data_IF_415252742588
#
_entry.id   IF_415252742588
#
_cell.length_a   1.000
_cell.length_b   1.000
_cell.length_c   1.000
_cell.angle_alpha   90.00
_cell.angle_beta   90.00
_cell.angle_gamma   90.00
#
_symmetry.space_group_name_H-M   'P 1'
#
loop_
_entity.id
_entity.type
_entity.pdbx_description
1 polymer ?
#
# COMPACT_ATOMS: atom_id res chain seq x y z
N UNK A 1 9.70 -17.15 12.93
CA UNK A 1 10.13 -15.76 12.44
C UNK A 1 9.19 -15.57 11.50
N UNK A 2 8.35 -13.72 11.52
CA UNK A 2 7.97 -13.22 10.44
C UNK A 2 8.42 -13.29 9.16
N UNK A 3 7.51 -13.53 8.27
CA UNK A 3 7.77 -13.66 6.67
C UNK A 3 7.72 -12.24 6.53
N UNK A 4 8.92 -11.92 5.75
CA UNK A 4 8.49 -10.32 4.89
C UNK A 4 7.87 -10.50 3.61
N UNK A 5 6.90 -10.35 3.31
CA UNK A 5 6.19 -10.16 2.07
C UNK A 5 6.07 -9.26 1.05
N UNK A 6 6.27 -9.44 0.37
CA UNK A 6 5.75 -7.69 -0.88
C UNK A 6 4.95 -8.82 -2.06
N UNK A 7 4.39 -7.87 -2.84
CA UNK A 7 4.20 -7.98 -4.11
C UNK A 7 4.37 -9.02 -5.02
N UNK A 8 4.13 -9.49 -5.51
CA UNK A 8 4.85 -10.37 -6.70
C UNK A 8 4.75 -9.64 -7.85
N UNK A 9 5.58 -10.05 -8.72
CA UNK A 9 5.74 -9.28 -9.80
C UNK A 9 6.40 -10.29 -11.06
N UNK A 10 6.12 -10.43 -12.06
CA UNK A 10 6.65 -11.32 -13.56
C UNK A 10 7.97 -11.15 -13.64
N UNK A 11 9.01 -9.93 -13.18
CA UNK A 11 10.50 -10.09 -13.36
C UNK A 11 10.95 -10.52 -12.36
N UNK A 12 10.54 -10.83 -11.15
CA UNK A 12 10.47 -11.38 -9.75
C UNK A 12 11.17 -12.94 -10.02
N UNK A 13 12.69 -13.03 -9.36
CA UNK A 13 13.59 -14.69 -9.58
C UNK A 13 14.14 -15.34 -8.18
N UNK A 14 14.05 -16.18 -7.70
CA UNK A 14 14.65 -17.08 -6.45
C UNK A 14 15.92 -16.64 -6.79
N UNK A 15 16.45 -15.94 -5.74
CA UNK A 15 17.84 -15.33 -5.03
C UNK A 15 18.40 -13.85 -5.63
N UNK A 16 17.40 -13.32 -6.67
CA UNK A 16 17.43 -12.48 -6.98
C UNK A 16 17.57 -11.23 -5.71
N UNK A 17 18.12 -10.09 -5.97
CA UNK A 17 18.47 -9.12 -4.31
C UNK A 17 17.52 -8.56 -4.72
N UNK A 18 17.16 -7.78 -3.57
CA UNK A 18 15.82 -7.08 -3.47
C UNK A 18 16.06 -5.82 -2.53
N UNK A 19 15.70 -4.39 -2.74
CA UNK A 19 15.66 -3.78 -1.40
C UNK A 19 13.80 -3.15 -0.99
N UNK A 20 13.57 -3.91 0.37
CA UNK A 20 12.75 -3.89 0.54
C UNK A 20 11.94 -2.35 0.79
N UNK A 21 12.66 -1.22 1.01
CA UNK A 21 12.54 -0.10 1.70
C UNK A 21 11.39 0.59 -0.15
N UNK A 22 12.33 0.48 -1.10
CA UNK A 22 11.93 1.13 -2.29
C UNK A 22 11.41 0.26 -3.04
N UNK A 23 11.20 -0.91 -2.76
CA UNK A 23 9.91 -2.00 -3.45
C UNK A 23 11.25 -2.28 -5.18
N UNK A 24 11.99 -2.31 -5.20
CA UNK A 24 12.93 -2.47 -6.28
C UNK A 24 13.84 -3.73 -6.27
N UNK A 25 13.74 -4.62 -7.21
CA UNK A 25 14.49 -5.74 -7.43
C UNK A 25 15.63 -5.12 -7.87
N UNK A 26 17.00 -5.84 -7.52
CA UNK A 26 18.39 -5.36 -7.97
C UNK A 26 19.00 -6.89 -8.23
N UNK A 27 20.32 -6.83 -7.92
CA UNK A 27 20.96 -7.55 -8.75
C UNK A 27 20.44 -9.06 -9.06
N UNK A 28 20.28 -9.63 -10.20
CA UNK A 28 20.26 -11.57 -10.06
C UNK A 28 21.41 -12.31 -9.55
N UNK A 29 20.92 -13.08 -9.31
CA UNK A 29 22.07 -14.45 -8.86
C UNK A 29 22.56 -13.89 -7.71
N UNK A 30 22.15 -12.83 -6.69
CA UNK A 30 22.71 -12.57 -5.68
C UNK A 30 22.51 -13.81 -4.67
N UNK A 31 21.96 -14.89 -4.47
CA UNK A 31 22.53 -16.11 -3.50
C UNK A 31 21.64 -17.28 -4.83
N UNK A 32 22.69 -18.50 -4.28
CA UNK A 32 22.69 -19.89 -5.06
C UNK A 32 21.58 -20.27 -4.31
N UNK A 33 20.60 -21.58 -4.64
CA UNK A 33 20.12 -22.31 -3.54
C UNK A 33 20.72 -23.99 -3.97
N UNK A 34 21.16 -24.48 -2.98
CA UNK A 34 21.87 -25.90 -3.37
C UNK A 34 20.88 -26.95 -3.30
N UNK A 35 19.84 -27.27 -2.33
CA UNK A 35 18.36 -27.94 -2.47
C UNK A 35 17.53 -27.23 -2.58
N UNK A 36 16.41 -27.63 -3.39
CA UNK A 36 15.10 -26.85 -3.71
C UNK A 36 14.18 -27.88 -2.78
N UNK A 37 13.89 -27.40 -2.03
CA UNK A 37 12.73 -27.64 -0.98
C UNK A 37 11.51 -27.37 -1.19
N UNK A 38 10.43 -27.72 -2.17
CA UNK A 38 9.32 -27.13 -1.92
C UNK A 38 8.21 -27.15 -0.99
N UNK A 39 8.37 -26.21 0.04
CA UNK A 39 7.03 -26.67 1.17
C UNK A 39 5.54 -26.26 0.44
N UNK A 40 5.21 -27.63 0.18
CA UNK A 40 4.02 -27.74 -0.14
C UNK A 40 2.89 -28.01 0.67
N UNK A 41 2.03 -26.98 1.28
CA UNK A 41 0.88 -27.36 2.20
C UNK A 41 0.61 -28.96 1.63
N UNK A 42 0.16 -29.62 2.43
CA UNK A 42 -0.45 -30.55 2.47
C UNK A 42 -1.43 -30.77 1.54
N UNK A 43 -2.03 -30.91 0.16
CA UNK A 43 -3.63 -30.84 -0.21
C UNK A 43 -4.55 -31.84 0.83
N UNK A 44 -5.64 -32.05 1.04
CA UNK A 44 -6.77 -32.01 2.03
C UNK A 44 -6.70 -33.66 1.70
N UNK A 45 -7.59 -34.69 1.76
CA UNK A 45 -7.69 -36.30 1.80
C UNK A 45 -8.64 -36.78 0.71
N UNK A 46 -9.28 -35.24 0.12
CA UNK A 46 -10.69 -35.40 -0.86
C UNK A 46 -9.88 -34.50 -2.02
N UNK A 47 -8.60 -34.45 -2.39
CA UNK A 47 -8.07 -33.98 -3.44
C UNK A 47 -8.53 -32.43 -3.86
N UNK A 48 -8.63 -31.54 -2.45
CA UNK A 48 -9.10 -30.20 -2.33
C UNK A 48 -8.06 -29.34 -1.78
N UNK A 49 -7.78 -28.29 -2.59
CA UNK A 49 -6.63 -27.27 -2.39
C UNK A 49 -6.47 -26.85 -1.29
N UNK A 50 -5.80 -27.03 -0.03
CA UNK A 50 -6.11 -26.43 1.46
C UNK A 50 -5.79 -24.96 1.13
N UNK A 51 -6.57 -24.13 2.16
CA UNK A 51 -6.26 -23.01 1.47
C UNK A 51 -6.10 -22.16 3.10
N UNK A 52 -5.37 -21.16 3.10
CA UNK A 52 -5.53 -20.25 4.42
C UNK A 52 -6.59 -18.82 3.82
N UNK A 53 -7.35 -18.19 4.81
CA UNK A 53 -8.09 -17.31 4.08
C UNK A 53 -8.36 -16.68 5.36
N UNK A 54 -8.25 -15.31 4.84
CA UNK A 54 -7.91 -14.08 5.71
C UNK A 54 -8.96 -13.10 4.79
N UNK A 55 -9.83 -12.67 6.23
CA UNK A 55 -10.90 -11.61 5.64
C UNK A 55 -10.80 -10.11 6.40
N UNK A 56 -10.56 -9.48 5.67
CA UNK A 56 -10.41 -7.85 6.79
C UNK A 56 -10.99 -6.98 6.18
N UNK A 57 -12.38 -5.92 7.05
CA UNK A 57 -12.76 -4.91 6.70
C UNK A 57 -12.55 -4.24 7.99
N UNK A 58 -12.22 -2.55 7.19
CA UNK A 58 -12.02 -1.64 8.02
C UNK A 58 -12.27 -0.41 7.45
N UNK A 59 -12.57 0.81 8.51
CA UNK A 59 -12.22 2.03 7.59
C UNK A 59 -10.68 2.25 7.85
N UNK A 60 -10.18 3.17 7.24
CA UNK A 60 -8.69 3.72 7.04
C UNK A 60 -9.25 5.47 6.68
N UNK A 61 -8.51 5.94 7.32
CA UNK A 61 -7.97 7.30 7.31
C UNK A 61 -6.55 8.04 6.55
N UNK A 62 -5.69 6.91 6.96
CA UNK A 62 -4.16 7.23 6.41
C UNK A 62 -3.72 6.39 5.21
N UNK A 63 -3.10 6.68 3.98
CA UNK A 63 -3.28 5.81 3.04
C UNK A 63 -1.80 4.86 3.24
N UNK A 64 -0.81 4.97 4.56
CA UNK A 64 -0.09 4.34 4.48
C UNK A 64 -0.69 2.92 5.41
N UNK A 65 -1.65 3.05 5.96
CA UNK A 65 -2.21 1.91 6.70
C UNK A 65 -2.84 0.69 5.22
N UNK A 66 -3.57 1.53 4.16
CA UNK A 66 -3.51 0.67 3.02
C UNK A 66 -2.35 0.28 2.28
N UNK A 67 -0.98 0.97 2.35
CA UNK A 67 -0.08 0.47 1.88
C UNK A 67 0.77 -0.36 2.68
N UNK A 68 0.43 -0.53 3.96
CA UNK A 68 0.68 -1.46 5.31
C UNK A 68 -0.14 -2.90 4.69
N UNK A 69 -1.18 -2.59 4.19
CA UNK A 69 -2.09 -3.98 4.56
C UNK A 69 -1.92 -4.66 2.96
N UNK A 70 -1.57 -3.54 1.96
CA UNK A 70 -0.90 -4.14 0.50
C UNK A 70 0.11 -4.77 0.71
N UNK A 71 0.96 -4.46 1.86
CA UNK A 71 2.50 -4.84 1.74
C UNK A 71 3.59 -4.40 1.30
N UNK A 72 2.78 -2.83 0.76
CA UNK A 72 3.83 -1.91 -0.13
C UNK A 72 4.17 -1.33 0.63
N UNK A 73 5.26 -0.93 -0.01
CA UNK A 73 6.65 -0.05 1.62
C UNK A 73 6.25 1.29 0.97
N UNK A 74 5.84 2.65 1.98
CA UNK A 74 5.83 3.80 1.74
C UNK A 74 6.58 4.28 0.71
N UNK A 75 8.12 3.86 0.97
CA UNK A 75 9.05 4.68 0.30
C UNK A 75 8.45 4.05 -1.25
N UNK A 76 8.58 3.07 -1.61
CA UNK A 76 8.00 2.67 -3.15
C UNK A 76 6.95 3.60 -3.31
N UNK A 77 5.94 3.76 -2.75
CA UNK A 77 4.75 4.30 -2.72
C UNK A 77 4.85 6.13 -3.38
N UNK A 78 5.77 6.58 -2.44
CA UNK A 78 5.97 8.03 -2.81
C UNK A 78 6.97 8.14 -3.93
N UNK A 79 8.10 7.53 -4.51
CA UNK A 79 9.05 7.35 -5.55
C UNK A 79 8.32 6.96 -6.58
N UNK A 80 6.89 6.04 -6.95
CA UNK A 80 5.85 5.64 -8.05
C UNK A 80 4.46 6.71 -8.03
N UNK A 81 4.71 7.71 -6.99
CA UNK A 81 3.50 8.58 -7.35
C UNK A 81 2.26 8.25 -6.64
N UNK A 82 2.32 6.84 -5.99
CA UNK A 82 0.40 6.49 -5.88
C UNK A 82 1.09 4.71 -5.00
N UNK A 83 0.47 4.21 -4.25
CA UNK A 83 0.62 2.93 -3.90
C UNK A 83 0.25 1.69 -5.25
N UNK A 84 0.95 2.03 -5.92
CA UNK A 84 1.46 0.84 -6.88
C UNK A 84 2.25 -0.60 -6.23
N UNK A 85 0.62 -1.25 -6.47
CA UNK A 85 1.34 -2.94 -5.95
C UNK A 85 2.15 -3.06 -7.14
N UNK A 86 3.34 -4.15 -6.82
CA UNK A 86 3.87 -4.53 -8.37
C UNK A 86 3.17 -5.95 -9.13
N UNK A 87 3.14 -6.04 -10.32
CA UNK A 87 2.31 -6.99 -11.33
C UNK A 87 1.13 -5.99 -11.49
N UNK A 88 0.46 -5.66 -10.70
CA UNK A 88 -0.89 -5.47 -10.52
C UNK A 88 -1.11 -3.98 -9.63
N UNK A 89 -1.87 -2.59 -10.61
CA UNK A 89 -2.02 -1.45 -9.92
C UNK A 89 -3.38 -1.68 -8.82
N UNK A 90 -3.20 -1.66 -7.61
CA UNK A 90 -3.80 -1.23 -7.23
C UNK A 90 -4.22 0.08 -7.38
N UNK A 91 -4.78 0.70 -8.34
CA UNK A 91 -5.09 2.19 -9.03
C UNK A 91 -6.23 2.97 -7.76
N UNK A 92 -5.86 2.90 -6.49
CA UNK A 92 -6.45 3.84 -5.41
C UNK A 92 -6.78 5.10 -6.16
N UNK A 93 -7.53 5.59 -6.10
CA UNK A 93 -8.16 6.75 -6.91
C UNK A 93 -7.90 8.11 -5.77
N UNK A 94 -6.39 7.89 -5.81
CA UNK A 94 -5.73 9.11 -4.21
C UNK A 94 -6.71 10.28 -4.45
N UNK A 95 -7.14 11.20 -5.06
CA UNK A 95 -8.06 12.06 -5.63
C UNK A 95 -8.85 11.98 -4.80
N UNK A 96 -9.78 11.07 -5.05
CA UNK A 96 -11.07 10.44 -4.53
C UNK A 96 -11.13 10.24 -3.02
N UNK A 97 -10.32 9.22 -2.78
CA UNK A 97 -9.21 8.91 -1.32
C UNK A 97 -9.18 10.23 -0.67
N UNK A 98 -8.83 11.30 -0.86
CA UNK A 98 -8.36 12.16 -0.08
C UNK A 98 -10.10 13.34 -0.05
N UNK A 99 -10.57 13.37 -0.88
CA UNK A 99 -11.83 14.51 -1.36
C UNK A 99 -12.89 13.40 -0.39
N UNK A 100 -12.75 12.01 -0.14
CA UNK A 100 -14.07 11.46 0.86
C UNK A 100 -13.83 11.76 2.23
N UNK A 101 -15.01 11.48 2.92
CA UNK A 101 -15.18 12.01 4.44
C UNK A 101 -15.23 10.57 5.43
N UNK A 102 -15.42 9.45 4.32
CA UNK A 102 -15.06 7.86 4.38
C UNK A 102 -14.70 6.63 3.74
N UNK A 103 -12.96 6.57 4.34
CA UNK A 103 -12.55 5.40 3.30
C UNK A 103 -12.98 4.10 4.02
N UNK A 104 -13.65 2.99 3.03
CA UNK A 104 -13.31 1.96 3.97
C UNK A 104 -12.61 0.98 2.83
N UNK A 105 -11.72 0.03 3.59
CA UNK A 105 -11.07 -1.26 2.61
C UNK A 105 -11.78 -2.49 3.21
N UNK A 106 -12.16 -3.23 1.61
CA UNK A 106 -12.20 -4.46 2.42
C UNK A 106 -11.04 -5.94 1.48
N UNK A 107 -10.53 -6.56 1.96
CA UNK A 107 -9.76 -7.68 1.98
C UNK A 107 -9.58 -8.39 1.63
N UNK A 108 -9.24 -9.84 0.83
CA UNK A 108 -9.69 -10.92 1.06
C UNK A 108 -7.91 -11.43 0.34
N UNK A 109 -7.01 -11.94 1.18
CA UNK A 109 -6.51 -13.10 1.19
C UNK A 109 -6.57 -14.51 1.05
N UNK A 110 -5.80 -15.00 0.42
CA UNK A 110 -5.85 -16.32 0.29
C UNK A 110 -5.03 -16.85 -0.40
N UNK A 111 -4.14 -17.91 0.48
CA UNK A 111 -3.28 -18.61 0.07
C UNK A 111 -3.28 -20.00 0.29
N UNK A 112 -3.00 -20.65 -1.29
CA UNK A 112 -3.08 -21.99 -1.14
C UNK A 112 -1.73 -22.90 -1.12
N UNK A 113 -0.28 -22.14 -1.56
CA UNK A 113 0.39 -22.69 -1.56
C UNK A 113 2.01 -21.39 -1.47
N UNK A 114 3.05 -21.97 -0.53
CA UNK A 114 4.10 -20.97 0.06
C UNK A 114 5.31 -22.11 -1.00
N UNK A 115 5.76 -21.97 -1.46
CA UNK A 115 7.32 -22.17 -2.07
C UNK A 115 8.53 -21.62 -1.55
N UNK A 116 9.43 -21.96 -0.43
CA UNK A 116 10.34 -21.00 -0.15
C UNK A 116 11.56 -22.19 -0.30
N UNK A 117 12.69 -21.67 -0.43
CA UNK A 117 14.40 -22.08 -0.50
C UNK A 117 15.18 -21.87 0.69
N UNK A 118 14.78 -22.15 1.79
CA UNK A 118 15.64 -21.95 2.63
C UNK A 118 17.05 -23.03 3.11
N UNK A 119 17.06 -23.59 2.61
CA UNK A 119 17.58 -25.02 2.64
C UNK A 119 19.51 -25.07 2.90
N UNK A 120 19.56 -24.05 1.76
CA UNK A 120 21.43 -23.63 1.61
C UNK A 120 21.33 -22.63 0.98
N UNK A 121 20.79 -21.73 1.01
CA UNK A 121 21.26 -20.30 0.32
C UNK A 121 22.54 -19.81 0.48
N UNK A 122 22.80 -19.51 -0.80
CA UNK A 122 24.61 -19.61 -0.23
C UNK A 122 24.98 -17.74 -1.18
N UNK A 123 25.15 -16.59 -0.62
CA UNK A 123 24.98 -15.63 -0.89
C UNK A 123 26.55 -15.33 -2.29
N UNK A 124 26.46 -14.93 -3.17
CA UNK A 124 27.53 -14.45 -4.43
C UNK A 124 28.46 -13.06 -4.37
N UNK A 125 29.37 -13.17 -3.76
CA UNK A 125 30.07 -11.57 -3.62
C UNK A 125 30.05 -11.17 -5.15
N UNK A 126 29.99 -10.30 -6.65
CA UNK A 126 30.32 -9.88 -7.34
C UNK A 126 31.36 -9.78 -7.74
N UNK A 127 32.17 -10.62 -8.49
CA UNK A 127 34.06 -10.55 -8.35
C UNK A 127 34.52 -8.99 -9.08
N UNK A 128 35.21 -8.16 -8.19
CA UNK A 128 36.39 -7.29 -9.23
C UNK A 128 35.70 -5.62 -8.43
N UNK A 129 35.14 -5.43 -7.50
CA UNK A 129 34.62 -4.33 -6.78
C UNK A 129 35.23 -4.51 -5.38
N UNK A 130 35.71 -3.16 -5.11
CA UNK A 130 35.63 -3.02 -3.59
C UNK A 130 34.04 -2.44 -3.54
N UNK A 131 33.61 -3.31 -2.61
CA UNK A 131 31.94 -3.02 -2.02
C UNK A 131 32.40 -2.26 -1.29
N UNK A 132 31.51 -1.44 -0.81
CA UNK A 132 31.25 -0.72 0.40
C UNK A 132 29.80 -0.74 1.12
N UNK A 133 29.47 -0.04 2.38
CA UNK A 133 27.82 -0.54 2.70
C UNK A 133 26.97 0.17 1.22
N UNK A 134 27.48 1.06 1.10
CA UNK A 134 26.44 2.48 -0.08
C UNK A 134 26.37 1.29 -0.81
N UNK A 135 27.22 1.55 -1.50
CA UNK A 135 27.48 0.07 -2.88
C UNK A 135 26.99 -1.29 -3.26
N UNK A 136 26.85 -1.68 -1.78
CA UNK A 136 26.06 -2.63 -1.58
C UNK A 136 24.88 -2.64 -1.47
N UNK A 137 24.11 -1.69 -0.79
CA UNK A 137 22.57 -1.61 -0.81
C UNK A 137 22.13 -1.18 -2.11
N UNK A 138 22.68 -0.56 -2.75
CA UNK A 138 22.41 -0.26 -4.51
C UNK A 138 22.35 -1.16 -5.36
N UNK A 139 23.77 -2.15 -5.18
CA UNK A 139 23.34 -3.20 -6.21
C UNK A 139 22.84 -4.58 -5.81
N UNK A 140 22.73 -4.72 -3.87
CA UNK A 140 22.45 -5.80 -3.82
C UNK A 140 20.50 -5.75 -2.85
N UNK A 141 20.49 -4.61 -2.43
CA UNK A 141 19.27 -4.64 -1.61
C UNK A 141 20.00 -4.80 -0.80
N UNK A 142 18.85 -4.84 0.51
CA UNK A 142 18.95 -5.46 2.33
C UNK A 142 18.11 -6.64 2.28
N UNK A 143 17.50 -7.57 1.16
CA UNK A 143 17.18 -8.87 1.36
C UNK A 143 17.27 -9.31 -0.24
N UNK A 144 16.76 -10.94 -0.13
CA UNK A 144 17.19 -11.48 -1.75
C UNK A 144 15.40 -12.25 -1.74
N UNK A 145 15.45 -12.40 -2.89
CA UNK A 145 13.89 -13.08 -2.89
C UNK A 145 14.18 -15.06 -2.59
N UNK A 146 13.59 -15.01 -1.43
CA UNK A 146 13.78 -16.90 -1.33
C UNK A 146 12.34 -17.89 -1.34
N UNK A 147 11.19 -17.06 -1.61
CA UNK A 147 9.63 -17.81 -2.13
C UNK A 147 8.88 -16.82 -2.44
N UNK A 148 7.97 -17.94 -3.08
CA UNK A 148 6.88 -17.17 -3.89
C UNK A 148 5.76 -17.67 -2.52
N UNK A 149 4.65 -17.28 -2.58
CA UNK A 149 3.49 -17.29 -1.98
C UNK A 149 2.20 -17.09 -3.56
N UNK A 150 1.55 -18.39 -3.42
CA UNK A 150 0.78 -18.72 -4.89
C UNK A 150 -0.94 -18.69 -3.73
N UNK A 151 -2.08 -18.17 -4.51
CA UNK A 151 -3.46 -18.19 -4.03
C UNK A 151 -4.18 -16.89 -4.87
N UNK A 152 -4.74 -16.18 -3.60
CA UNK A 152 -5.14 -14.91 -4.18
C UNK A 152 -5.51 -13.67 -3.37
N UNK A 153 -5.57 -12.32 -3.95
CA UNK A 153 -5.67 -11.54 -3.12
C UNK A 153 -7.19 -10.80 -3.87
N UNK A 154 -7.59 -10.19 -3.12
CA UNK A 154 -8.86 -9.32 -3.71
C UNK A 154 -8.97 -7.95 -2.68
N UNK A 155 -8.80 -6.78 -2.93
CA UNK A 155 -9.09 -5.51 -2.17
C UNK A 155 -9.78 -4.64 -3.15
N UNK A 156 -11.10 -4.11 -1.97
CA UNK A 156 -12.22 -3.41 -2.56
C UNK A 156 -11.72 -2.15 -1.42
N UNK A 157 -11.65 -0.65 -1.90
CA UNK A 157 -11.85 0.52 -1.77
C UNK A 157 -13.01 1.45 -1.93
N UNK A 158 -13.79 1.86 -0.82
CA UNK A 158 -15.24 2.32 -0.84
C UNK A 158 -14.86 3.52 -0.54
N UNK A 159 -14.64 4.60 -1.41
CA UNK A 159 -14.42 6.07 -0.68
C UNK A 159 -15.91 7.08 -1.15
N UNK A 160 -16.49 7.29 -0.13
CA UNK A 160 -17.66 7.97 0.13
C UNK A 160 -17.46 9.48 0.80
N UNK A 161 -18.17 10.66 -0.61
CA UNK A 161 -18.10 12.10 0.12
C UNK A 161 -19.26 12.79 0.38
N UNK A 162 -19.43 12.76 1.82
CA UNK A 162 -20.78 12.94 1.97
C UNK A 162 -20.94 14.39 2.01
N UNK A 163 -22.54 14.49 1.52
CA UNK A 163 -22.95 15.85 1.05
C UNK A 163 -22.73 16.80 2.01
N UNK A 164 -23.57 16.24 3.24
CA UNK A 164 -23.70 17.18 4.45
C UNK A 164 -22.85 16.05 5.71
N UNK A 165 -21.98 16.77 6.36
CA UNK A 165 -20.99 16.53 7.18
C UNK A 165 -21.56 15.60 8.38
N UNK A 166 -22.52 16.60 8.94
CA UNK A 166 -23.54 15.76 10.04
C UNK A 166 -24.19 14.21 9.50
N UNK A 167 -24.19 13.57 8.44
CA UNK A 167 -24.49 12.37 8.08
C UNK A 167 -23.27 11.60 7.96
N UNK A 168 -22.13 11.62 8.19
CA UNK A 168 -20.82 11.06 8.36
C UNK A 168 -20.92 9.39 9.50
N UNK A 169 -21.46 9.64 10.78
CA UNK A 169 -21.84 8.41 11.73
C UNK A 169 -22.98 7.73 10.52
N UNK A 170 -23.76 7.84 9.73
CA UNK A 170 -25.10 7.32 9.14
C UNK A 170 -24.55 6.91 8.05
N UNK A 171 -23.67 7.33 7.56
CA UNK A 171 -22.78 6.65 6.32
C UNK A 171 -22.16 5.45 6.89
N UNK A 172 -21.21 5.27 8.06
CA UNK A 172 -20.59 4.69 8.89
C UNK A 172 -21.46 3.30 9.04
N UNK A 173 -22.41 3.79 9.97
CA UNK A 173 -23.64 2.81 9.98
C UNK A 173 -23.98 1.77 8.38
N UNK A 174 -24.01 2.45 7.66
CA UNK A 174 -24.62 1.96 6.30
C UNK A 174 -23.63 0.98 5.71
N UNK A 175 -22.51 1.33 5.94
CA UNK A 175 -21.39 0.68 5.29
C UNK A 175 -21.30 -0.70 6.12
N UNK A 176 -21.06 -0.12 7.67
CA UNK A 176 -21.30 -2.08 8.22
C UNK A 176 -22.20 -2.23 8.33
N UNK A 177 -23.42 -1.90 8.24
CA UNK A 177 -24.40 -3.04 8.33
C UNK A 177 -24.39 -3.93 7.37
N UNK A 178 -24.12 -2.92 5.63
CA UNK A 178 -23.68 -3.55 4.00
C UNK A 178 -22.70 -5.08 4.66
N UNK A 179 -21.45 -4.78 5.24
CA UNK A 179 -20.32 -5.57 6.08
C UNK A 179 -21.13 -6.84 6.28
N UNK A 180 -21.76 -6.56 7.49
CA UNK A 180 -22.51 -7.84 8.61
C UNK A 180 -23.65 -8.34 8.07
N UNK A 181 -24.89 -7.81 6.65
CA UNK A 181 -25.64 -8.31 6.12
C UNK A 181 -25.20 -9.42 5.03
N UNK A 182 -23.48 -9.29 4.37
CA UNK A 182 -23.18 -10.12 3.23
C UNK A 182 -22.72 -10.81 4.45
N UNK A 183 -21.98 -10.89 5.14
CA UNK A 183 -20.84 -12.02 6.23
C UNK A 183 -22.48 -13.34 7.20
N UNK A 184 -23.78 -12.50 7.14
CA UNK A 184 -24.96 -13.39 7.57
C UNK A 184 -25.27 -14.36 6.53
N UNK A 185 -25.24 -13.89 5.55
CA UNK A 185 -25.73 -14.96 4.72
C UNK A 185 -24.85 -15.94 3.48
N UNK A 186 -23.74 -15.75 4.16
CA UNK A 186 -22.66 -16.91 3.19
C UNK A 186 -22.49 -17.75 4.66
N UNK A 187 -22.88 -17.59 5.88
CA UNK A 187 -21.89 -18.52 6.41
C UNK A 187 -20.88 -18.83 7.57
N UNK A 188 -19.73 -17.58 6.99
CA UNK A 188 -19.10 -17.33 6.78
C UNK A 188 -18.69 -16.09 7.90
N UNK A 189 -17.54 -16.57 8.96
CA UNK A 189 -17.32 -15.25 9.95
C UNK A 189 -15.90 -14.71 9.14
N UNK A 190 -16.63 -13.26 8.66
CA UNK A 190 -15.80 -12.36 8.17
C UNK A 190 -14.57 -11.80 9.59
N UNK A 191 -13.75 -11.89 9.63
CA UNK A 191 -13.25 -10.89 10.87
C UNK A 191 -13.45 -9.44 10.77
N UNK A 192 -14.78 -9.11 11.12
CA UNK A 192 -15.38 -7.71 11.14
C UNK A 192 -14.90 -7.11 12.15
N UNK A 193 -13.62 -6.04 12.07
CA UNK A 193 -13.32 -5.64 13.50
C UNK A 193 -15.05 -4.21 14.22
N UNK A 194 -15.69 -4.43 13.23
CA UNK A 194 -17.13 -3.54 13.53
C UNK A 194 -18.36 -4.14 13.73
N UNK A 195 -18.70 -3.99 15.25
CA UNK A 195 -20.11 -4.45 15.67
C UNK A 195 -21.00 -3.97 14.95
N UNK A 196 -21.63 -4.53 14.35
CA UNK A 196 -22.84 -3.77 13.99
C UNK A 196 -24.07 -4.31 13.62
N UNK A 197 -25.39 -4.22 14.44
CA UNK A 197 -26.79 -4.92 14.49
C UNK A 197 -27.85 -4.26 13.49
N UNK A 198 -27.85 -2.79 13.00
CA UNK A 198 -28.42 -2.63 12.45
C UNK A 198 -29.01 -2.72 10.96
N UNK A 199 -30.55 -2.01 10.93
CA UNK A 199 -31.43 -2.57 10.23
C UNK A 199 -31.25 -1.91 8.94
N UNK A 200 -31.34 -2.80 7.82
CA UNK A 200 -31.15 -2.68 6.71
C UNK A 200 -31.77 -1.35 6.04
N UNK A 201 -33.12 -0.71 6.48
CA UNK A 201 -33.69 0.48 5.64
C UNK A 201 -33.40 1.86 5.83
N UNK A 202 -32.90 2.21 6.79
CA UNK A 202 -32.31 3.66 7.17
C UNK A 202 -30.94 3.80 6.22
N UNK A 203 -30.06 2.90 6.36
CA UNK A 203 -28.59 2.40 5.84
C UNK A 203 -28.72 3.11 3.80
N UNK A 204 -29.99 2.92 3.51
CA UNK A 204 -30.14 3.06 1.60
C UNK A 204 -30.37 4.27 1.75
N UNK A 205 -31.05 5.12 2.64
CA UNK A 205 -31.36 6.66 2.34
C UNK A 205 -29.93 7.12 2.84
N UNK A 206 -29.46 6.87 3.48
CA UNK A 206 -27.74 7.70 3.87
C UNK A 206 -26.92 7.39 2.73
N UNK A 207 -26.75 6.20 2.15
CA UNK A 207 -26.01 6.27 1.03
C UNK A 207 -26.07 6.81 0.08
N UNK A 208 -27.64 7.29 -0.98
CA UNK A 208 -27.99 8.33 -1.82
C UNK A 208 -27.90 9.31 -1.14
N UNK A 209 -27.58 10.11 -0.55
CA UNK A 209 -26.84 11.36 -0.09
C UNK A 209 -25.05 11.74 -0.07
N UNK A 210 -24.33 10.59 -1.03
CA UNK A 210 -23.03 10.24 -0.37
C UNK A 210 -22.62 10.18 -2.59
N UNK A 211 -21.18 10.66 -2.95
CA UNK A 211 -20.72 10.69 -3.97
C UNK A 211 -20.05 9.58 -3.73
N UNK A 212 -19.83 8.10 -3.46
CA UNK A 212 -19.89 6.93 -3.57
C UNK A 212 -18.23 6.25 -4.82
N UNK A 213 -17.44 6.17 -4.49
CA UNK A 213 -16.45 5.30 -5.42
C UNK A 213 -16.21 4.36 -5.18
N UNK A 214 -16.19 3.25 -5.39
CA UNK A 214 -15.92 1.63 -5.46
C UNK A 214 -14.70 1.42 -6.68
N UNK A 215 -13.29 1.02 -6.13
CA UNK A 215 -12.49 0.39 -6.79
C UNK A 215 -12.21 -1.11 -5.88
N UNK A 216 -11.61 -1.88 -7.28
CA UNK A 216 -11.74 -2.78 -6.65
C UNK A 216 -10.63 -3.74 -7.69
N UNK A 217 -9.79 -4.04 -7.17
CA UNK A 217 -8.38 -4.92 -7.17
C UNK A 217 -8.16 -6.61 -7.09
N UNK A 218 -7.70 -7.23 -8.01
CA UNK A 218 -8.17 -8.73 -7.92
C UNK A 218 -6.76 -9.40 -8.36
N UNK A 219 -6.18 -10.21 -7.29
CA UNK A 219 -4.79 -11.36 -8.27
C UNK A 219 -5.54 -12.27 -7.71
N UNK A 220 -5.38 -13.38 -9.28
CA UNK A 220 -5.96 -15.13 -8.83
C UNK A 220 -7.53 -14.77 -8.99
N UNK A 221 -8.10 -16.01 -9.22
CA UNK A 221 -9.68 -16.13 -9.56
C UNK A 221 -9.83 -15.86 -10.92
N UNK A 222 -10.59 -16.49 -11.53
CA UNK A 222 -11.02 -16.16 -12.72
C UNK A 222 -12.60 -15.26 -12.58
N UNK A 223 -12.48 -14.86 -13.71
CA UNK A 223 -14.06 -14.19 -14.06
C UNK A 223 -15.00 -13.21 -13.03
N UNK A 224 -14.03 -12.55 -12.07
CA UNK A 224 -14.32 -11.59 -10.63
C UNK A 224 -15.18 -10.60 -11.20
N UNK A 225 -15.14 -9.96 -12.29
CA UNK A 225 -16.09 -8.72 -12.91
C UNK A 225 -15.97 -8.91 -14.14
N UNK A 226 -16.61 -9.90 -14.98
CA UNK A 226 -16.84 -10.49 -16.25
C UNK A 226 -17.61 -9.57 -17.49
N UNK A 227 -17.99 -9.08 -16.36
CA UNK A 227 -19.24 -7.73 -17.84
C UNK A 227 -18.54 -6.61 -17.32
N UNK A 228 -17.70 -6.03 -17.08
CA UNK A 228 -16.90 -4.68 -16.76
C UNK A 228 -17.60 -4.08 -16.24
N UNK A 229 -19.16 -4.06 -15.40
CA UNK A 229 -19.98 -3.59 -14.47
C UNK A 229 -19.42 -2.54 -13.69
N UNK A 230 -19.77 -1.34 -13.24
CA UNK A 230 -19.31 -0.61 -11.98
C UNK A 230 -19.74 -1.31 -10.72
N UNK A 231 -18.63 -1.23 -9.80
CA UNK A 231 -19.18 -1.99 -8.42
C UNK A 231 -19.68 -1.29 -7.35
N UNK A 232 -20.60 -1.86 -7.20
CA UNK A 232 -21.91 -1.75 -5.73
C UNK A 232 -21.55 -2.30 -4.74
N UNK A 233 -21.93 -1.56 -3.27
CA UNK A 233 -21.04 -2.44 -2.17
C UNK A 233 -21.80 -3.66 -2.09
N UNK A 234 -22.88 -3.87 -2.72
CA UNK A 234 -23.53 -5.61 -2.62
C UNK A 234 -22.46 -6.35 -3.55
N UNK A 235 -21.87 -6.02 -4.96
CA UNK A 235 -21.46 -6.48 -5.42
C UNK A 235 -19.92 -7.11 -5.27
N UNK A 236 -19.32 -6.22 -4.38
CA UNK A 236 -17.82 -5.94 -3.97
C UNK A 236 -17.97 -7.19 -2.91
N UNK A 237 -19.15 -7.08 -2.01
CA UNK A 237 -19.07 -8.18 -1.01
C UNK A 237 -19.30 -9.63 -1.55
N UNK A 238 -20.22 -9.63 -2.16
CA UNK A 238 -20.82 -11.00 -2.84
C UNK A 238 -19.26 -11.76 -3.26
N UNK A 239 -18.62 -10.93 -3.96
CA UNK A 239 -17.32 -11.18 -4.69
C UNK A 239 -16.37 -11.70 -3.67
N UNK A 240 -16.38 -10.58 -2.88
CA UNK A 240 -15.12 -10.57 -1.82
C UNK A 240 -15.70 -12.49 -1.00
N UNK A 241 -17.03 -12.63 -0.91
CA UNK A 241 -17.31 -14.04 -0.05
C UNK A 241 -16.78 -14.93 -1.09
N UNK A 242 -17.26 -15.15 -2.11
CA UNK A 242 -16.90 -15.89 -3.39
C UNK A 242 -15.90 -16.16 -3.85
N UNK A 243 -14.94 -14.96 -3.34
CA UNK A 243 -12.93 -14.88 -3.71
C UNK A 243 -12.52 -16.26 -3.25
N UNK A 244 -12.36 -17.34 -2.29
CA UNK A 244 -11.57 -17.93 -2.15
C UNK A 244 -11.72 -19.13 -2.58
N UNK A 245 -13.20 -19.63 -3.32
CA UNK A 245 -13.66 -21.08 -4.30
C UNK A 245 -13.32 -20.40 -5.71
N UNK A 246 -13.29 -19.28 -5.80
CA UNK A 246 -12.88 -18.85 -7.67
C UNK A 246 -11.02 -19.04 -7.14
N UNK A 247 -10.42 -18.66 -6.55
CA UNK A 247 -8.93 -18.62 -5.86
C UNK A 247 -8.47 -20.23 -5.84
N UNK A 248 -9.49 -21.08 -5.32
CA UNK A 248 -9.05 -22.27 -5.71
C UNK A 248 -9.30 -23.03 -7.09
N UNK A 249 -9.93 -22.63 -7.85
CA UNK A 249 -9.73 -22.78 -9.22
C UNK A 249 -8.79 -22.92 -10.07
N UNK A 250 -8.27 -21.44 -9.88
CA UNK A 250 -7.23 -20.26 -10.30
C UNK A 250 -6.29 -19.09 -9.34
N UNK A 251 -5.49 -20.55 -8.60
CA UNK A 251 -4.64 -19.70 -7.81
C UNK A 251 -3.46 -18.78 -9.09
N UNK A 252 -2.96 -18.17 -8.36
CA UNK A 252 -1.92 -17.27 -9.22
C UNK A 252 -1.10 -16.71 -7.89
N UNK A 253 0.37 -16.73 -8.26
CA UNK A 253 1.71 -15.93 -7.61
C UNK A 253 1.14 -14.40 -7.07
N UNK A 254 0.80 -14.40 -5.74
CA UNK A 254 0.34 -13.08 -5.12
C UNK A 254 1.94 -12.46 -4.32
N UNK A 255 2.35 -12.98 -3.82
CA UNK A 255 3.44 -12.32 -2.91
C UNK A 255 4.78 -13.19 -3.08
N UNK A 256 5.91 -12.45 -2.89
CA UNK A 256 7.49 -12.86 -2.58
C UNK A 256 7.67 -13.12 -1.67
N UNK A 257 8.61 -13.89 -0.88
CA UNK A 257 8.68 -13.75 0.20
C UNK A 257 10.38 -13.17 0.40
N UNK A 258 10.70 -12.45 1.24
CA UNK A 258 12.17 -11.29 1.40
C UNK A 258 12.48 -12.60 2.49
N UNK A 259 14.08 -13.10 2.32
CA UNK A 259 14.95 -12.96 3.24
C UNK A 259 16.24 -12.22 3.25
N UNK A 260 16.12 -11.67 4.59
CA UNK A 260 17.33 -10.77 4.81
C UNK A 260 18.64 -11.26 4.58
N UNK A 261 19.73 -11.27 4.27
CA UNK A 261 20.99 -11.48 4.18
C UNK A 261 21.84 -11.58 5.17
N UNK A 262 21.39 -11.11 6.47
CA UNK A 262 22.11 -11.71 7.76
C UNK A 262 21.68 -13.24 8.41
N UNK A 263 20.61 -13.48 7.20
CA UNK A 263 20.30 -15.34 7.37
C UNK A 263 21.42 -16.03 7.19
N UNK A 264 21.98 -15.73 5.78
CA UNK A 264 22.81 -16.41 4.71
C UNK A 264 24.57 -16.55 5.89
N UNK A 265 24.60 -17.05 6.67
CA UNK A 265 25.64 -17.31 7.12
C UNK A 265 26.91 -17.45 6.57
N UNK A 266 27.46 -17.42 5.16
CA UNK A 266 28.07 -17.27 4.19
C UNK A 266 28.53 -15.70 4.21
N UNK A 267 27.11 -14.88 4.03
CA UNK A 267 27.22 -13.75 3.71
C UNK A 267 27.43 -12.91 5.37
N UNK A 268 27.30 -13.54 6.64
CA UNK A 268 27.74 -13.02 7.59
C UNK A 268 29.21 -13.08 7.69
N UNK A 269 29.94 -14.10 7.66
CA UNK A 269 31.27 -14.25 7.11
C UNK A 269 32.06 -13.09 6.28
N UNK A 270 31.28 -13.25 5.08
CA UNK A 270 32.35 -12.31 4.22
C UNK A 270 32.06 -10.88 4.48
N UNK A 271 30.44 -10.23 5.02
CA UNK A 271 30.21 -8.60 5.19
C UNK A 271 31.22 -8.65 5.62
N UNK A 272 31.59 -9.20 7.22
CA UNK A 272 32.80 -8.73 8.49
C UNK A 272 33.60 -8.45 8.21
N UNK A 273 34.43 -9.42 6.85
CA UNK A 273 35.45 -9.26 6.44
C UNK A 273 35.68 -8.10 5.81
N UNK A 274 34.59 -7.57 4.95
CA UNK A 274 34.59 -6.81 4.05
C UNK A 274 34.30 -5.04 4.63
N UNK A 275 34.52 -5.42 6.42
CA UNK A 275 33.54 -4.11 6.79
C UNK A 275 31.78 -3.84 6.36
N UNK A 276 31.03 -4.71 5.32
CA UNK A 276 29.68 -4.27 4.82
C UNK A 276 28.76 -4.16 6.38
N UNK A 277 28.15 -3.06 6.40
CA UNK A 277 27.09 -2.94 6.87
C UNK A 277 25.60 -3.37 6.19
N UNK A 278 24.71 -4.39 6.92
CA UNK A 278 23.26 -4.40 6.27
C UNK A 278 22.68 -3.58 6.64
N UNK A 279 21.77 -2.83 5.36
CA UNK A 279 20.98 -1.56 6.19
C UNK A 279 19.58 -1.93 6.84
N UNK A 280 19.12 -1.69 7.97
CA UNK A 280 18.22 -1.66 8.53
C UNK A 280 16.90 -0.51 7.97
N UNK A 281 15.96 -1.74 7.54
CA UNK A 281 14.84 -0.50 6.69
C UNK A 281 13.69 0.14 8.22
N UNK A 282 13.75 -0.64 9.30
CA UNK A 282 12.74 -0.68 9.90
C UNK A 282 12.07 0.93 10.58
N UNK A 283 12.93 1.39 11.09
CA UNK A 283 12.81 2.79 11.59
C UNK A 283 12.98 3.81 10.19
N UNK A 284 12.97 3.61 9.13
CA UNK A 284 13.20 4.39 8.13
C UNK A 284 12.03 3.99 7.13
N UNK A 285 11.36 3.24 7.28
CA UNK A 285 10.14 2.80 6.79
C UNK A 285 8.53 3.14 7.42
N UNK A 286 9.02 3.08 8.77
CA UNK A 286 8.56 3.94 9.95
C UNK A 286 8.14 5.50 9.15
N UNK A 287 8.99 6.10 9.59
CA UNK A 287 9.31 7.49 9.24
C UNK A 287 8.59 7.65 7.70
N UNK A 288 9.14 7.09 6.87
CA UNK A 288 8.43 7.05 5.08
C UNK A 288 6.73 6.66 5.24
N UNK A 289 6.77 6.37 6.14
CA UNK A 289 4.93 5.96 5.96
C UNK A 289 4.48 7.58 7.11
N UNK A 290 4.51 7.95 7.67
CA UNK A 290 4.37 9.35 8.31
C UNK A 290 4.77 10.52 6.71
N UNK A 291 5.76 10.52 6.38
CA UNK A 291 6.05 11.15 5.01
C UNK A 291 5.29 10.69 3.77
N UNK A 292 4.78 9.42 3.88
CA UNK A 292 3.66 9.06 2.70
C UNK A 292 2.58 9.84 2.80
N UNK A 293 1.88 9.64 4.10
CA UNK A 293 0.37 10.15 4.84
C UNK A 293 1.01 12.03 4.32
N UNK A 294 1.88 12.41 4.82
CA UNK A 294 2.10 14.26 4.49
C UNK A 294 2.42 14.47 2.96
N UNK A 295 2.62 13.54 1.71
CA UNK A 295 2.76 13.76 0.73
C UNK A 295 1.44 13.77 -0.27
N UNK A 296 0.45 12.43 0.39
CA UNK A 296 -0.99 12.45 0.58
C UNK A 296 -1.76 13.92 0.48
N UNK A 297 -1.38 14.44 1.56
CA UNK A 297 -2.43 15.44 2.37
C UNK A 297 -1.51 16.96 1.16
N UNK A 298 -0.43 17.12 0.73
CA UNK A 298 0.55 17.62 -0.52
C UNK A 298 -0.55 17.71 -1.29
N UNK A 299 -0.87 16.46 -2.10
CA UNK A 299 -1.48 16.12 -3.34
C UNK A 299 -3.11 16.24 -2.91
N UNK A 300 -3.34 16.48 -1.89
CA UNK A 300 -4.22 17.02 -1.78
C UNK A 300 -5.18 18.79 -1.61
N UNK A 301 -3.91 19.15 -0.98
CA UNK A 301 -3.62 20.98 -1.26
C UNK A 301 -3.73 21.21 -2.85
N UNK A 302 -2.86 20.78 -3.46
CA UNK A 302 -2.91 21.06 -5.05
C UNK A 302 -3.91 20.82 -5.82
N UNK A 303 -5.03 19.59 -5.55
CA UNK A 303 -6.20 19.50 -6.22
C UNK A 303 -7.10 20.07 -5.41
N UNK A 304 -7.42 20.80 -4.43
CA UNK A 304 -8.13 21.95 -4.27
C UNK A 304 -7.63 23.75 -4.69
N UNK A 305 -6.18 23.65 -5.02
CA UNK A 305 -6.13 24.84 -5.67
C UNK A 305 -6.48 24.87 -7.02
N UNK A 306 -6.22 23.59 -7.66
CA UNK A 306 -6.87 23.32 -9.23
C UNK A 306 -8.35 23.80 -9.29
N UNK A 307 -8.88 23.04 -8.52
CA UNK A 307 -10.51 23.53 -8.33
C UNK A 307 -10.97 25.06 -8.25
N UNK A 308 -10.11 25.82 -7.14
CA UNK A 308 -9.95 26.69 -6.46
C UNK A 308 -10.23 28.14 -7.99
N UNK A 309 -8.65 27.36 -8.92
CA UNK A 309 -8.41 27.83 -10.58
C UNK A 309 -9.63 27.88 -11.44
N UNK A 310 -10.07 26.94 -11.26
CA UNK A 310 -11.60 26.70 -12.19
C UNK A 310 -12.52 27.30 -11.89
N UNK A 311 -13.10 27.98 -10.46
CA UNK A 311 -14.05 28.39 -10.00
C UNK A 311 -13.86 29.94 -8.87
N UNK A 312 -12.79 30.58 -9.72
CA UNK A 312 -12.31 31.47 -8.36
C UNK A 312 -13.05 31.98 -7.84
N UNK A 313 -14.69 32.69 -8.58
CA UNK A 313 -15.32 33.45 -7.65
C UNK A 313 -16.10 33.00 -6.74
N UNK A 314 -16.23 31.11 -6.46
CA UNK A 314 -16.66 30.88 -5.38
C UNK A 314 -16.26 30.75 -4.33
N UNK A 315 -14.67 31.36 -3.95
CA UNK A 315 -13.80 30.79 -2.78
C UNK A 315 -13.93 32.64 -2.32
N UNK A 316 -13.12 32.48 -1.14
CA UNK A 316 -12.40 33.71 -0.36
C UNK A 316 -11.05 33.35 0.57
N UNK A 317 -10.47 34.08 0.48
CA UNK A 317 -9.48 34.07 1.21
C UNK A 317 -9.42 34.00 2.61
N UNK A 318 -8.48 33.29 3.14
CA UNK A 318 -9.35 32.95 4.65
C UNK A 318 -8.61 33.99 5.73
N UNK A 319 -9.13 34.32 6.75
CA UNK A 319 -8.14 35.79 7.35
C UNK A 319 -7.29 35.20 8.33
N UNK A 320 -6.01 34.39 8.22
CA UNK A 320 -5.19 34.03 8.79
C UNK A 320 -3.75 34.81 7.95
N UNK A 321 -2.72 34.16 8.75
CA UNK A 321 -1.68 34.92 8.66
C UNK A 321 -0.71 34.23 6.91
N UNK A 322 -0.59 35.11 6.19
CA UNK A 322 0.21 34.20 5.00
C UNK A 322 -0.91 33.54 4.34
N UNK A 323 -2.25 34.06 4.03
CA UNK A 323 -3.38 33.51 3.75
C UNK A 323 -2.77 33.23 2.28
N UNK A 324 -3.27 32.25 1.34
CA UNK A 324 -3.41 32.39 -0.01
C UNK A 324 -4.19 32.88 -0.51
N UNK A 325 -4.27 34.29 -1.18
CA UNK A 325 -5.21 34.65 -2.20
C UNK A 325 -6.37 33.85 -3.58
N UNK A 326 -6.87 34.30 -3.75
CA UNK A 326 -8.07 34.00 -4.69
C UNK A 326 -7.19 34.15 -6.58
N UNK A 327 -6.45 35.10 -6.46
CA UNK A 327 -5.68 35.31 -7.35
C UNK A 327 -4.46 34.39 -8.25
N UNK A 328 -5.38 34.75 -9.62
CA UNK A 328 -4.28 33.36 -10.44
C UNK A 328 -3.09 33.26 -9.99
N UNK A 329 -1.73 34.38 -10.13
CA UNK A 329 -0.66 34.28 -9.79
C UNK A 329 0.03 33.95 -8.63
N UNK A 330 -1.03 34.62 -7.17
CA UNK A 330 -1.11 33.81 -6.32
C UNK A 330 -1.37 32.19 -6.15
N UNK A 331 -2.08 31.55 -6.35
CA UNK A 331 -2.69 30.35 -6.19
C UNK A 331 -1.39 29.50 -7.25
N UNK A 332 -1.13 30.03 -8.39
CA UNK A 332 0.14 29.40 -9.15
C UNK A 332 1.72 28.79 -8.25
N UNK A 333 1.63 30.34 -8.04
CA UNK A 333 2.82 30.55 -7.00
C UNK A 333 2.58 29.41 -5.53
N UNK A 334 1.57 29.28 -4.69
CA UNK A 334 1.21 28.23 -3.88
C UNK A 334 1.38 27.11 -3.97
N UNK A 335 1.22 26.50 -5.78
CA UNK A 335 0.91 25.28 -6.43
C UNK A 335 2.58 24.99 -6.63
N UNK A 336 3.22 25.69 -6.92
CA UNK A 336 4.81 25.33 -6.96
C UNK A 336 5.42 25.41 -5.96
N UNK A 337 5.22 25.99 -4.87
CA UNK A 337 5.30 25.56 -3.11
C UNK A 337 5.25 24.16 -2.76
N UNK A 338 4.34 23.50 -3.00
CA UNK A 338 3.79 22.46 -2.60
C UNK A 338 4.29 21.62 -3.18
N UNK A 339 4.41 21.60 -4.74
CA UNK A 339 5.54 20.92 -5.43
C UNK A 339 6.76 20.64 -4.90
N UNK A 340 7.33 21.60 -4.28
CA UNK A 340 8.40 21.69 -3.46
C UNK A 340 8.78 20.78 -2.65
N UNK A 341 7.85 20.95 -2.17
CA UNK A 341 7.51 20.25 -1.01
C UNK A 341 7.36 18.66 -0.43
N UNK A 342 6.59 18.23 -2.00
CA UNK A 342 6.71 16.52 -2.14
C UNK A 342 7.95 16.51 -3.15
N UNK A 343 8.64 17.21 -3.40
CA UNK A 343 10.43 17.15 -4.35
C UNK A 343 11.35 16.68 -2.88
N UNK A 344 11.02 18.09 -1.88
CA UNK A 344 11.47 17.25 -0.68
C UNK A 344 11.55 16.10 0.12
N UNK A 345 9.78 15.80 -0.19
CA UNK A 345 9.75 14.38 0.54
C UNK A 345 10.47 12.99 -0.16
N UNK A 346 10.46 13.29 -1.44
CA UNK A 346 10.89 12.57 -2.62
C UNK A 346 12.39 12.49 -2.03
N UNK A 347 13.62 13.08 -2.77
CA UNK A 347 14.63 13.28 -2.15
C UNK A 347 14.72 13.11 -0.50
N UNK A 348 14.50 12.72 0.52
CA UNK A 348 14.14 12.29 1.44
C UNK A 348 14.72 10.59 1.65
N UNK A 349 13.33 10.45 0.92
CA UNK A 349 13.05 8.88 0.38
C UNK A 349 14.56 8.17 -0.01
N UNK A 350 15.33 9.37 -1.29
CA UNK A 350 16.42 8.89 -1.41
C UNK A 350 17.38 8.93 -0.70
N UNK A 351 17.44 9.30 -0.04
CA UNK A 351 18.79 9.43 1.49
C UNK A 351 18.28 8.29 2.08
N UNK A 352 17.29 8.29 2.84
CA UNK A 352 16.88 7.24 3.75
C UNK A 352 17.01 5.65 2.96
N UNK A 353 16.80 5.23 1.32
CA UNK A 353 17.10 4.25 0.98
C UNK A 353 18.43 3.86 1.07
N UNK A 354 19.35 4.86 1.23
CA UNK A 354 21.24 4.58 1.02
C UNK A 354 21.22 4.62 2.71
N UNK A 355 21.08 5.44 3.86
CA UNK A 355 21.22 5.96 4.89
C UNK A 355 19.91 5.77 5.93
N UNK A 356 19.59 4.34 6.17
CA UNK A 356 18.24 4.66 7.02
C UNK A 356 18.83 5.09 8.03
N UNK A 357 19.79 4.75 9.02
CA UNK A 357 20.09 5.53 10.00
C UNK A 357 20.27 7.04 10.31
N UNK A 358 20.60 7.40 9.58
CA UNK A 358 20.91 9.30 9.53
C UNK A 358 19.42 9.86 9.64
N UNK A 359 18.26 9.19 9.80
CA UNK A 359 17.03 10.17 10.04
C UNK A 359 17.31 11.56 10.51
N UNK A 360 17.31 11.63 11.73
CA UNK A 360 17.43 13.20 12.59
C UNK A 360 18.76 14.15 11.40
N UNK A 361 19.60 13.15 10.96
CA UNK A 361 20.43 14.52 9.74
C UNK A 361 19.70 14.95 8.47
N UNK A 362 18.91 13.53 8.06
CA UNK A 362 18.42 14.02 6.93
C UNK A 362 16.53 14.87 7.17
N UNK A 363 16.70 15.05 8.11
CA UNK A 363 15.59 15.46 8.40
C UNK A 363 15.43 16.99 8.92
N UNK A 364 17.03 17.41 9.20
CA UNK A 364 17.34 18.93 9.15
C UNK A 364 17.92 19.60 7.79
N UNK A 365 18.07 18.36 6.90
CA UNK A 365 18.69 18.78 5.41
C UNK A 365 17.56 19.54 4.87
N UNK A 366 16.75 18.52 4.67
CA UNK A 366 14.99 18.81 3.87
C UNK A 366 14.27 19.13 5.24
N UNK A 367 13.96 20.17 5.37
CA UNK A 367 12.51 20.84 6.45
C UNK A 367 11.45 20.80 5.47
N UNK A 368 10.81 19.75 6.08
CA UNK A 368 9.38 19.45 5.05
C UNK A 368 8.32 20.15 6.26
N UNK A 369 7.39 21.21 5.53
CA UNK A 369 6.32 21.70 6.62
C UNK A 369 5.22 20.85 6.64
N UNK A 370 4.52 21.31 7.72
CA UNK A 370 3.09 20.44 8.31
C UNK A 370 1.99 20.99 6.83
N UNK A 371 1.22 19.58 6.66
CA UNK A 371 0.44 19.95 5.22
C UNK A 371 -0.65 20.98 5.82
N UNK A 372 -0.75 20.41 6.92
CA UNK A 372 -2.36 20.77 7.65
C UNK A 372 -1.78 22.70 7.52
N UNK A 373 -0.88 22.90 7.69
CA UNK A 373 -0.23 24.30 7.78
C UNK A 373 -0.85 25.28 6.38
N UNK A 374 -0.97 24.34 5.76
CA UNK A 374 -0.71 24.83 4.05
C UNK A 374 -2.41 24.70 3.79
N UNK A 375 -2.97 23.55 4.40
CA UNK A 375 -4.80 23.83 4.60
C UNK A 375 -5.14 24.67 5.13
N UNK A 376 -4.59 25.48 5.87
CA UNK A 376 -5.25 26.36 7.12
C UNK A 376 -5.02 27.91 6.23
N UNK A 377 -4.04 27.78 5.46
CA UNK A 377 -3.55 28.94 4.50
C UNK A 377 -4.38 28.83 3.16
N UNK A 378 -5.10 28.09 2.83
CA UNK A 378 -5.84 28.21 1.48
C UNK A 378 -7.35 28.46 1.25
N UNK A 379 -8.00 29.10 0.63
CA UNK A 379 -9.14 29.55 0.17
C UNK A 379 -10.12 28.34 0.40
N UNK A 380 -11.10 28.98 0.84
CA UNK A 380 -12.64 28.49 1.42
C UNK A 380 -13.51 29.12 0.71
N UNK A 381 -14.45 27.71 -0.09
CA UNK A 381 -15.80 28.10 -0.29
C UNK A 381 -16.45 29.19 0.46
N UNK A 382 -17.12 29.99 -0.23
CA UNK A 382 -17.93 30.55 0.80
C UNK A 382 -19.73 30.14 0.76
#
# INVERSE_FOLDING_TARGET
MSRILIPFDDSMRFGQGYNSFLHAPCIEDAVRFKDVYTRQEPTSSDGSISQNVDYSSRFVDKISDVAKRLNVSAGSSIKKGGIIGTGYSVELNETKFMASNVNAMVSVKVINQTTELLGTATFKPRDGHNLDSESFVEIYGDCFISGFVEGGELTGMVSAKVLNVENKSAVEKAIKSHISSCCTKSGRKMDVALDGNDSTSETESAMKQTDTAITVCWLGGRGINPDGRPWTLESLYATATAFPSKVAQYPKPTWAILTPYDQTKNFVTWAKNHGIQLARFETAQAYASDLLDMYMEYCGCTSQIRTILEDPGAYVARAVDNAVGTGMEELLRARKMLEAQRDAISKTIDKLAIHPEDIEEIKKQHPIEAPELWAARLPIRK
#
